data_IF_349985652643
#
_entry.id   IF_349985652643
#
_cell.length_a   1.000
_cell.length_b   1.000
_cell.length_c   1.000
_cell.angle_alpha   90.00
_cell.angle_beta   90.00
_cell.angle_gamma   90.00
#
_symmetry.space_group_name_H-M   'P 1'
#
loop_
_entity.id
_entity.type
_entity.pdbx_description
1 polymer ?
2 polymer ?
#
# COMPACT_ATOMS: atom_id res chain seq x y z
N UNK A 2 -21.32 -8.91 -15.42
CA UNK A 2 -20.52 -9.20 -14.22
C UNK A 2 -19.03 -9.28 -14.53
N UNK A 3 -18.27 -8.81 -13.57
CA UNK A 3 -16.83 -8.84 -13.65
C UNK A 3 -16.42 -10.33 -13.73
N UNK A 4 -17.11 -11.16 -12.97
CA UNK A 4 -16.81 -12.57 -12.96
C UNK A 4 -16.95 -13.08 -14.38
N UNK A 5 -17.72 -12.34 -15.19
CA UNK A 5 -17.92 -12.68 -16.62
C UNK A 5 -16.62 -12.37 -17.32
N UNK A 6 -16.31 -11.08 -17.42
CA UNK A 6 -15.09 -10.64 -18.06
C UNK A 6 -13.94 -11.53 -17.61
N UNK A 7 -13.86 -11.82 -16.31
CA UNK A 7 -12.79 -12.65 -15.80
C UNK A 7 -12.66 -14.05 -16.39
N UNK A 8 -13.74 -14.82 -16.36
CA UNK A 8 -13.68 -16.17 -16.92
C UNK A 8 -13.44 -16.12 -18.43
N UNK A 9 -13.91 -15.01 -19.05
CA UNK A 9 -13.76 -14.72 -20.47
C UNK A 9 -12.31 -14.46 -20.80
N UNK A 10 -11.66 -13.62 -19.97
CA UNK A 10 -10.26 -13.23 -20.14
C UNK A 10 -9.34 -14.38 -19.91
N UNK A 11 -9.55 -15.10 -18.82
CA UNK A 11 -8.66 -16.20 -18.51
C UNK A 11 -8.70 -17.21 -19.65
N UNK A 12 -9.91 -17.53 -20.09
CA UNK A 12 -10.19 -18.51 -21.16
C UNK A 12 -9.40 -18.22 -22.44
N UNK A 13 -9.32 -16.94 -22.79
CA UNK A 13 -8.61 -16.50 -23.96
C UNK A 13 -7.16 -16.15 -23.69
N UNK A 14 -6.73 -16.23 -22.42
CA UNK A 14 -5.36 -15.90 -22.06
C UNK A 14 -5.03 -14.42 -22.30
N UNK A 15 -6.00 -13.57 -22.06
CA UNK A 15 -5.80 -12.16 -22.33
C UNK A 15 -5.18 -11.25 -21.24
N UNK A 16 -4.81 -11.82 -20.08
CA UNK A 16 -4.23 -11.02 -18.99
C UNK A 16 -2.98 -10.21 -19.36
N UNK A 17 -2.06 -10.81 -20.10
CA UNK A 17 -0.86 -10.06 -20.50
C UNK A 17 -1.20 -8.99 -21.51
N UNK A 18 -2.15 -9.31 -22.40
CA UNK A 18 -2.57 -8.37 -23.44
C UNK A 18 -3.23 -7.19 -22.82
N UNK A 19 -4.25 -7.45 -22.03
CA UNK A 19 -5.00 -6.38 -21.37
C UNK A 19 -4.02 -5.58 -20.61
N UNK A 20 -3.13 -6.27 -19.88
CA UNK A 20 -2.16 -5.52 -19.12
C UNK A 20 -1.35 -4.58 -20.02
N UNK A 21 -0.91 -5.04 -21.21
CA UNK A 21 -0.16 -4.22 -22.16
C UNK A 21 -1.04 -3.04 -22.39
N UNK A 22 -2.34 -3.22 -22.60
CA UNK A 22 -3.23 -2.08 -22.84
C UNK A 22 -3.39 -1.05 -21.70
N UNK A 23 -3.38 -1.49 -20.45
CA UNK A 23 -3.45 -0.60 -19.27
C UNK A 23 -2.12 0.18 -19.20
N UNK A 24 -1.03 -0.51 -19.45
CA UNK A 24 0.22 0.15 -19.47
C UNK A 24 0.14 1.23 -20.56
N UNK A 25 -0.32 0.83 -21.74
CA UNK A 25 -0.42 1.74 -22.89
C UNK A 25 -1.29 2.94 -22.65
N UNK A 26 -2.40 2.75 -21.99
CA UNK A 26 -3.26 3.88 -21.77
C UNK A 26 -2.96 4.51 -20.49
N UNK A 27 -1.72 4.45 -20.06
CA UNK A 27 -1.49 5.05 -18.79
C UNK A 27 -0.81 6.43 -18.75
N UNK A 28 -1.47 7.33 -17.98
CA UNK A 28 -1.03 8.68 -17.74
C UNK A 28 0.43 8.75 -17.53
N UNK A 29 0.96 9.94 -17.72
CA UNK A 29 2.35 10.19 -17.58
C UNK A 29 2.56 11.66 -17.27
N UNK A 30 2.68 12.03 -16.00
CA UNK A 30 2.88 13.43 -15.62
C UNK A 30 4.33 13.53 -15.25
N UNK A 31 4.91 14.75 -15.30
CA UNK A 31 6.32 14.91 -14.95
C UNK A 31 6.68 14.62 -13.51
N UNK A 32 7.95 14.24 -13.31
CA UNK A 32 8.49 13.92 -12.00
C UNK A 32 9.73 14.78 -11.86
N UNK A 33 9.60 16.09 -12.16
CA UNK A 33 10.76 16.99 -12.08
C UNK A 33 11.49 16.95 -10.75
N UNK A 34 10.82 17.30 -9.65
CA UNK A 34 11.51 17.27 -8.34
C UNK A 34 12.25 15.93 -8.03
N UNK A 35 11.70 14.74 -8.37
CA UNK A 35 12.36 13.43 -8.07
C UNK A 35 13.71 13.35 -8.67
N UNK A 36 13.73 13.76 -9.92
CA UNK A 36 14.92 13.69 -10.72
C UNK A 36 15.95 14.75 -10.46
N UNK A 37 15.62 15.69 -9.58
CA UNK A 37 16.60 16.71 -9.22
C UNK A 37 17.87 16.01 -8.69
N UNK A 38 19.04 16.46 -9.14
CA UNK A 38 20.28 15.86 -8.68
C UNK A 38 20.32 15.72 -7.15
N UNK A 39 19.94 16.77 -6.43
CA UNK A 39 19.96 16.67 -4.99
C UNK A 39 19.14 15.50 -4.40
N UNK A 40 17.95 15.24 -4.92
CA UNK A 40 17.15 14.19 -4.40
C UNK A 40 17.56 12.80 -4.84
N UNK A 41 18.68 12.71 -5.51
CA UNK A 41 19.14 11.43 -6.04
C UNK A 41 19.17 10.34 -5.02
N UNK A 42 19.71 10.64 -3.84
CA UNK A 42 19.79 9.63 -2.76
C UNK A 42 18.52 9.51 -1.92
N UNK A 43 17.49 10.29 -2.24
CA UNK A 43 16.25 10.14 -1.50
C UNK A 43 15.32 9.14 -2.27
N UNK A 44 15.91 8.42 -3.25
CA UNK A 44 15.17 7.49 -4.08
C UNK A 44 15.86 6.16 -4.25
N UNK A 45 15.13 5.12 -3.94
CA UNK A 45 15.64 3.76 -4.02
C UNK A 45 15.82 3.27 -5.43
N UNK A 46 14.82 3.43 -6.30
CA UNK A 46 14.87 3.01 -7.73
C UNK A 46 14.83 4.22 -8.66
N UNK A 47 15.77 4.27 -9.61
CA UNK A 47 15.85 5.40 -10.52
C UNK A 47 14.70 5.41 -11.51
N UNK A 48 13.98 4.30 -11.56
CA UNK A 48 12.86 4.21 -12.44
C UNK A 48 11.49 4.19 -11.80
N UNK A 49 11.37 4.63 -10.54
CA UNK A 49 10.08 4.73 -9.84
C UNK A 49 10.09 6.05 -9.04
N UNK A 50 9.27 7.00 -9.51
CA UNK A 50 9.16 8.32 -8.93
C UNK A 50 7.73 8.82 -8.93
N UNK A 51 7.45 9.80 -8.03
CA UNK A 51 6.16 10.47 -7.82
C UNK A 51 5.88 11.66 -8.75
N UNK A 52 4.74 11.62 -9.42
CA UNK A 52 4.36 12.71 -10.26
C UNK A 52 4.35 13.91 -9.28
N UNK A 53 4.93 15.04 -9.68
CA UNK A 53 4.96 16.20 -8.81
C UNK A 53 3.57 16.69 -8.48
N UNK A 54 2.56 16.28 -9.19
CA UNK A 54 1.24 16.83 -8.88
C UNK A 54 0.59 16.11 -7.75
N UNK A 55 1.16 14.98 -7.37
CA UNK A 55 0.60 14.14 -6.35
C UNK A 55 1.65 13.87 -5.28
N UNK A 56 2.90 14.23 -5.52
CA UNK A 56 3.92 13.98 -4.52
C UNK A 56 3.49 14.57 -3.17
N UNK A 57 4.02 13.95 -2.10
CA UNK A 57 3.79 14.38 -0.73
C UNK A 57 5.05 15.15 -0.37
N UNK A 58 4.85 16.30 0.31
CA UNK A 58 5.94 17.18 0.72
C UNK A 58 6.21 17.20 2.22
N UNK A 59 7.47 17.00 2.63
CA UNK A 59 7.77 17.04 4.04
C UNK A 59 7.56 18.47 4.41
N UNK A 60 6.90 18.75 5.54
CA UNK A 60 6.68 20.14 5.96
C UNK A 60 7.97 20.76 6.49
N UNK A 61 9.09 20.65 5.75
CA UNK A 61 10.37 21.24 6.17
C UNK A 61 10.90 22.23 5.08
N UNK A 62 11.34 23.44 5.48
CA UNK A 62 11.85 24.46 4.53
C UNK A 62 13.20 24.01 3.96
N UNK A 63 13.74 22.98 4.60
CA UNK A 63 15.01 22.38 4.22
C UNK A 63 14.97 21.77 2.80
N UNK A 64 14.32 20.60 2.72
CA UNK A 64 14.15 19.80 1.50
C UNK A 64 12.90 19.03 1.84
N UNK A 65 11.84 19.27 1.07
CA UNK A 65 10.53 18.64 1.29
C UNK A 65 10.27 17.41 0.49
N UNK A 66 11.29 16.82 -0.11
CA UNK A 66 11.12 15.63 -0.92
C UNK A 66 11.14 14.25 -0.25
N UNK A 67 10.11 13.50 -0.57
CA UNK A 67 9.98 12.12 -0.11
C UNK A 67 9.29 11.37 -1.28
N UNK A 68 9.92 10.30 -1.75
CA UNK A 68 9.36 9.54 -2.83
C UNK A 68 8.08 8.93 -2.32
N UNK A 69 6.97 9.62 -2.53
CA UNK A 69 5.68 9.10 -2.07
C UNK A 69 4.60 9.96 -2.67
N UNK A 70 3.51 9.34 -3.12
CA UNK A 70 2.53 10.13 -3.74
C UNK A 70 1.14 9.85 -3.31
N UNK A 71 0.45 10.89 -2.85
CA UNK A 71 -0.92 10.72 -2.38
C UNK A 71 -1.90 10.36 -3.44
N UNK A 72 -2.54 9.21 -3.29
CA UNK A 72 -3.57 8.74 -4.22
C UNK A 72 -4.84 9.27 -3.57
N UNK A 73 -5.69 9.96 -4.32
CA UNK A 73 -6.91 10.47 -3.73
C UNK A 73 -8.00 9.96 -4.59
N UNK A 74 -8.85 9.09 -4.04
CA UNK A 74 -10.00 8.52 -4.76
C UNK A 74 -11.30 9.28 -4.36
N UNK A 75 -11.96 9.85 -5.39
CA UNK A 75 -13.17 10.66 -5.22
C UNK A 75 -14.44 9.84 -5.00
N UNK A 76 -14.81 8.98 -5.95
CA UNK A 76 -16.03 8.20 -5.77
C UNK A 76 -16.03 7.29 -4.55
N UNK A 77 -14.98 6.46 -4.42
CA UNK A 77 -14.80 5.55 -3.28
C UNK A 77 -14.64 6.34 -2.01
N UNK A 78 -14.15 7.55 -2.18
CA UNK A 78 -13.97 8.45 -1.06
C UNK A 78 -12.92 7.89 -0.15
N UNK A 79 -11.73 7.68 -0.67
CA UNK A 79 -10.64 7.13 0.11
C UNK A 79 -9.31 7.58 -0.45
N UNK A 80 -8.39 7.95 0.45
CA UNK A 80 -7.04 8.35 0.08
C UNK A 80 -6.04 7.32 0.66
N UNK A 81 -4.92 7.09 -0.01
CA UNK A 81 -3.88 6.20 0.44
C UNK A 81 -2.63 6.96 0.10
N UNK A 82 -1.52 6.74 0.81
CA UNK A 82 -0.24 7.40 0.50
C UNK A 82 0.71 6.25 0.18
N UNK A 83 0.92 5.93 -1.09
CA UNK A 83 1.83 4.84 -1.45
C UNK A 83 3.20 5.47 -1.44
N UNK A 84 4.17 4.78 -0.86
CA UNK A 84 5.56 5.27 -0.73
C UNK A 84 6.49 4.04 -0.92
N UNK A 85 7.76 4.25 -1.25
CA UNK A 85 8.72 3.15 -1.46
C UNK A 85 9.30 2.73 -0.08
N UNK A 86 10.10 1.67 -0.07
CA UNK A 86 10.66 1.25 1.21
C UNK A 86 11.74 2.22 1.59
N UNK A 87 11.58 2.96 2.71
CA UNK A 87 12.52 3.94 3.23
C UNK A 87 13.91 3.45 3.11
N UNK A 88 14.84 4.35 2.80
CA UNK A 88 16.26 4.01 2.73
C UNK A 88 16.93 4.32 4.12
N UNK A 89 18.17 3.88 4.31
CA UNK A 89 18.89 4.12 5.54
C UNK A 89 18.81 5.61 5.87
N UNK A 90 19.07 6.45 4.86
CA UNK A 90 18.98 7.91 5.06
C UNK A 90 17.55 8.49 5.11
N UNK A 91 16.53 7.75 4.69
CA UNK A 91 15.19 8.34 4.72
C UNK A 91 14.11 7.84 5.69
N UNK A 92 14.48 6.99 6.65
CA UNK A 92 13.50 6.52 7.66
C UNK A 92 13.05 7.71 8.55
N UNK A 93 13.80 8.82 8.56
CA UNK A 93 13.39 9.96 9.34
C UNK A 93 12.24 10.61 8.59
N UNK A 94 12.42 10.81 7.28
CA UNK A 94 11.39 11.45 6.45
C UNK A 94 10.18 10.54 6.51
N UNK A 95 10.38 9.24 6.42
CA UNK A 95 9.21 8.35 6.47
C UNK A 95 8.39 8.65 7.75
N UNK A 96 9.01 8.83 8.89
CA UNK A 96 8.18 9.06 10.06
C UNK A 96 7.71 10.48 10.16
N UNK A 97 8.48 11.40 9.57
CA UNK A 97 8.11 12.80 9.55
C UNK A 97 6.76 12.82 8.81
N UNK A 98 6.71 12.35 7.55
CA UNK A 98 5.50 12.33 6.73
C UNK A 98 4.37 11.64 7.49
N UNK A 99 4.60 10.45 8.03
CA UNK A 99 3.57 9.74 8.78
C UNK A 99 3.02 10.68 9.85
N UNK A 100 3.85 11.33 10.61
CA UNK A 100 3.36 12.24 11.59
C UNK A 100 2.56 13.39 10.97
N UNK A 101 3.12 14.04 9.93
CA UNK A 101 2.43 15.20 9.33
C UNK A 101 1.14 14.89 8.64
N UNK A 102 1.05 13.76 7.96
CA UNK A 102 -0.12 13.41 7.22
C UNK A 102 -1.21 12.97 8.10
N UNK A 103 -0.85 12.74 9.36
CA UNK A 103 -1.79 12.24 10.36
C UNK A 103 -2.27 10.79 10.19
N UNK A 104 -1.40 9.92 9.69
CA UNK A 104 -1.78 8.54 9.46
C UNK A 104 -1.93 7.85 10.82
N UNK A 105 -2.62 6.71 10.82
CA UNK A 105 -2.87 5.91 12.02
C UNK A 105 -2.64 4.46 11.60
N UNK A 106 -2.01 4.22 10.46
CA UNK A 106 -1.80 2.86 10.02
C UNK A 106 -0.79 2.88 8.92
N UNK A 107 0.03 1.83 8.87
CA UNK A 107 1.09 1.68 7.88
C UNK A 107 0.87 0.30 7.34
N UNK A 108 1.14 0.06 6.10
CA UNK A 108 0.89 -1.25 5.61
C UNK A 108 2.16 -1.62 4.89
N UNK A 109 2.90 -2.63 5.36
CA UNK A 109 4.13 -3.04 4.68
C UNK A 109 3.90 -4.32 3.93
N UNK A 110 3.98 -4.27 2.61
CA UNK A 110 3.68 -5.49 1.91
C UNK A 110 4.90 -6.18 1.49
N UNK A 111 6.00 -5.87 2.16
CA UNK A 111 7.29 -6.47 1.77
C UNK A 111 8.25 -6.89 2.92
N UNK A 112 9.35 -7.54 2.54
CA UNK A 112 10.33 -8.02 3.48
C UNK A 112 11.60 -7.23 3.29
N UNK A 113 12.27 -6.88 4.37
CA UNK A 113 13.54 -6.13 4.29
C UNK A 113 14.66 -6.79 3.41
N UNK A 114 14.60 -8.11 3.26
CA UNK A 114 15.57 -8.88 2.46
C UNK A 114 14.78 -9.94 1.68
N UNK A 115 14.79 -9.82 0.36
CA UNK A 115 14.03 -10.73 -0.51
C UNK A 115 14.91 -11.32 -1.59
N UNK A 116 14.92 -12.67 -1.58
CA UNK A 116 15.74 -13.46 -2.45
C UNK A 116 17.13 -12.87 -2.39
N UNK A 117 17.63 -12.74 -1.15
CA UNK A 117 18.96 -12.25 -0.89
C UNK A 117 19.18 -10.80 -1.26
N UNK A 118 18.16 -9.95 -1.40
CA UNK A 118 18.41 -8.55 -1.72
C UNK A 118 17.73 -7.62 -0.73
N UNK A 119 18.33 -6.47 -0.50
CA UNK A 119 17.78 -5.47 0.43
C UNK A 119 16.62 -4.77 -0.27
N UNK A 120 15.41 -4.81 0.26
CA UNK A 120 14.37 -4.10 -0.44
C UNK A 120 13.81 -2.93 0.33
N UNK A 121 14.02 -2.90 1.63
CA UNK A 121 13.47 -1.86 2.46
C UNK A 121 14.24 -1.79 3.78
N UNK A 122 14.29 -0.60 4.39
CA UNK A 122 15.05 -0.41 5.63
C UNK A 122 14.26 -0.83 6.83
N UNK A 123 14.99 -1.29 7.84
CA UNK A 123 14.36 -1.71 9.08
C UNK A 123 14.06 -0.37 9.72
N UNK A 124 12.95 0.20 9.29
CA UNK A 124 12.61 1.53 9.77
C UNK A 124 11.89 1.58 11.10
N UNK A 125 11.69 0.45 11.75
CA UNK A 125 10.94 0.43 13.02
C UNK A 125 11.64 -0.57 13.95
N UNK A 126 11.62 -0.33 15.27
CA UNK A 126 12.24 -1.18 16.27
C UNK A 126 11.66 -2.55 16.28
N UNK A 127 12.49 -3.56 16.52
CA UNK A 127 11.94 -4.93 16.57
C UNK A 127 11.77 -5.43 18.02
N UNK A 128 12.47 -4.81 18.97
CA UNK A 128 12.44 -5.15 20.39
C UNK A 128 11.98 -3.96 21.24
N UNK A 129 11.07 -4.18 22.20
CA UNK A 129 10.61 -3.05 23.01
C UNK A 129 11.63 -2.28 23.82
N UNK A 130 12.78 -2.90 24.09
CA UNK A 130 13.83 -2.27 24.89
C UNK A 130 14.76 -1.36 24.10
N UNK A 131 14.58 -1.36 22.78
CA UNK A 131 15.39 -0.56 21.88
C UNK A 131 14.53 0.39 20.99
N UNK A 132 14.30 1.62 21.47
CA UNK A 132 13.53 2.60 20.71
C UNK A 132 14.47 3.20 19.68
N UNK A 133 13.88 3.98 18.79
CA UNK A 133 14.58 4.63 17.74
C UNK A 133 14.37 6.12 17.88
N UNK A 134 15.43 6.85 17.58
CA UNK A 134 15.38 8.28 17.66
C UNK A 134 15.94 8.80 16.36
N UNK A 135 15.04 9.35 15.57
CA UNK A 135 15.32 9.94 14.27
C UNK A 135 15.79 11.36 14.52
N UNK A 136 17.11 11.50 14.54
CA UNK A 136 17.73 12.77 14.81
C UNK A 136 17.27 13.84 13.88
N UNK A 137 17.47 13.63 12.58
CA UNK A 137 17.08 14.61 11.57
C UNK A 137 15.66 15.12 11.73
N UNK A 138 14.69 14.24 11.91
CA UNK A 138 13.33 14.70 12.05
C UNK A 138 12.82 14.77 13.46
N UNK A 139 13.67 14.58 14.44
CA UNK A 139 13.23 14.67 15.83
C UNK A 139 12.04 13.90 16.22
N UNK A 140 12.11 12.60 16.01
CA UNK A 140 11.00 11.74 16.38
C UNK A 140 11.54 10.53 17.15
N UNK A 141 10.68 9.93 17.96
CA UNK A 141 11.03 8.74 18.73
C UNK A 141 9.93 7.72 18.38
N UNK A 142 10.32 6.52 18.03
CA UNK A 142 9.36 5.49 17.67
C UNK A 142 9.72 4.33 18.60
N UNK A 143 8.71 3.65 19.16
CA UNK A 143 8.92 2.57 20.11
C UNK A 143 7.92 1.47 19.97
N UNK A 144 8.34 0.22 20.09
CA UNK A 144 7.40 -0.91 19.98
C UNK A 144 6.58 -1.03 21.28
N UNK A 145 5.29 -1.27 21.16
CA UNK A 145 4.51 -1.41 22.36
C UNK A 145 4.03 -2.85 22.42
N UNK A 146 3.71 -3.47 21.30
CA UNK A 146 3.31 -4.86 21.31
C UNK A 146 3.52 -5.44 19.91
N UNK A 147 3.19 -6.69 19.63
CA UNK A 147 3.41 -7.29 18.31
C UNK A 147 2.54 -8.51 18.32
N UNK A 148 1.62 -8.67 17.37
CA UNK A 148 0.73 -9.85 17.29
C UNK A 148 1.07 -10.68 16.04
N UNK A 149 2.09 -11.52 16.16
CA UNK A 149 2.56 -12.37 15.06
C UNK A 149 1.59 -13.49 14.62
N UNK A 150 1.26 -13.53 13.34
CA UNK A 150 0.42 -14.60 12.82
C UNK A 150 1.22 -15.38 11.83
N UNK A 151 0.51 -16.22 11.09
CA UNK A 151 1.10 -17.12 10.13
C UNK A 151 1.80 -16.50 8.93
N UNK A 152 1.12 -15.60 8.25
CA UNK A 152 1.68 -14.99 7.06
C UNK A 152 1.82 -13.49 7.18
N UNK A 153 1.30 -12.94 8.28
CA UNK A 153 1.38 -11.54 8.53
C UNK A 153 1.58 -11.19 10.00
N UNK A 154 1.78 -9.91 10.31
CA UNK A 154 1.97 -9.50 11.67
C UNK A 154 1.55 -8.06 11.89
N UNK A 155 0.83 -7.78 12.98
CA UNK A 155 0.40 -6.42 13.32
C UNK A 155 1.33 -5.96 14.42
N UNK A 156 1.57 -4.67 14.55
CA UNK A 156 2.41 -4.12 15.60
C UNK A 156 1.76 -2.85 16.06
N UNK A 157 2.06 -2.42 17.27
CA UNK A 157 1.49 -1.22 17.78
C UNK A 157 2.71 -0.40 18.14
N UNK A 158 3.00 0.63 17.39
CA UNK A 158 4.15 1.45 17.65
C UNK A 158 3.65 2.73 18.28
N UNK A 159 4.52 3.50 18.91
CA UNK A 159 4.13 4.71 19.61
C UNK A 159 5.07 5.69 19.02
N UNK A 160 4.55 6.61 18.22
CA UNK A 160 5.38 7.65 17.62
C UNK A 160 5.24 8.89 18.47
N UNK A 161 6.37 9.42 18.94
CA UNK A 161 6.33 10.59 19.80
C UNK A 161 7.14 11.70 19.18
N UNK A 162 6.53 12.87 19.11
CA UNK A 162 7.14 14.07 18.53
C UNK A 162 7.97 14.65 19.62
N UNK A 163 9.26 14.35 19.58
CA UNK A 163 10.15 14.85 20.60
C UNK A 163 10.05 16.38 20.74
N UNK A 164 9.50 17.04 19.73
CA UNK A 164 9.40 18.49 19.78
C UNK A 164 8.21 18.95 20.57
N UNK A 165 7.05 18.38 20.37
CA UNK A 165 5.92 18.79 21.17
C UNK A 165 5.66 17.77 22.26
N UNK A 166 6.52 16.76 22.34
CA UNK A 166 6.35 15.71 23.35
C UNK A 166 4.94 15.18 23.24
N UNK A 167 4.44 15.08 22.01
CA UNK A 167 3.10 14.55 21.74
C UNK A 167 3.29 13.13 21.28
N UNK A 168 2.33 12.29 21.57
CA UNK A 168 2.51 10.91 21.26
C UNK A 168 1.32 10.38 20.44
N UNK A 169 1.57 9.35 19.61
CA UNK A 169 0.52 8.76 18.79
C UNK A 169 0.79 7.28 18.58
N UNK A 170 -0.26 6.47 18.51
CA UNK A 170 -0.07 5.05 18.37
C UNK A 170 -0.20 4.70 16.95
N UNK A 171 0.86 4.18 16.33
CA UNK A 171 0.78 3.82 14.94
C UNK A 171 0.59 2.31 14.83
N UNK A 172 -0.54 1.84 14.29
CA UNK A 172 -0.70 0.41 14.11
C UNK A 172 0.12 0.15 12.86
N UNK A 173 0.70 -1.04 12.73
CA UNK A 173 1.57 -1.39 11.61
C UNK A 173 1.20 -2.74 11.08
N UNK A 174 0.74 -2.86 9.85
CA UNK A 174 0.35 -4.17 9.34
C UNK A 174 1.42 -4.73 8.46
N UNK A 175 1.92 -5.91 8.75
CA UNK A 175 3.02 -6.36 7.92
C UNK A 175 2.83 -7.68 7.22
N UNK A 176 2.63 -7.65 5.89
CA UNK A 176 2.46 -8.88 5.12
C UNK A 176 3.88 -9.42 4.86
N UNK A 177 4.14 -10.65 5.21
CA UNK A 177 5.48 -11.19 5.06
C UNK A 177 5.61 -12.37 4.11
N UNK A 178 4.54 -12.67 3.39
CA UNK A 178 4.55 -13.77 2.43
C UNK A 178 4.04 -13.36 1.05
N UNK A 179 4.27 -12.10 0.64
CA UNK A 179 3.88 -11.61 -0.68
C UNK A 179 5.25 -11.35 -1.35
N UNK A 180 5.71 -12.27 -2.20
CA UNK A 180 6.99 -12.24 -2.92
C UNK A 180 7.13 -11.09 -3.90
N UNK A 181 8.33 -10.55 -4.04
CA UNK A 181 8.57 -9.46 -4.98
C UNK A 181 8.15 -9.98 -6.35
N UNK A 182 7.37 -9.19 -7.06
CA UNK A 182 6.85 -9.56 -8.33
C UNK A 182 5.99 -10.80 -8.24
N UNK A 183 5.29 -10.90 -7.09
CA UNK A 183 4.42 -12.01 -6.80
C UNK A 183 2.98 -11.68 -6.40
N UNK A 184 2.21 -12.71 -6.11
CA UNK A 184 0.80 -12.56 -5.71
C UNK A 184 0.56 -13.27 -4.35
N UNK A 185 -0.47 -12.85 -3.63
CA UNK A 185 -0.79 -13.43 -2.34
C UNK A 185 -1.15 -14.90 -2.49
N UNK A 186 -0.72 -15.70 -1.53
CA UNK A 186 -1.00 -17.10 -1.51
C UNK A 186 -2.43 -17.35 -1.89
N UNK A 187 -3.34 -16.44 -1.56
CA UNK A 187 -4.71 -16.68 -1.95
C UNK A 187 -5.64 -15.51 -1.73
N UNK A 188 -6.76 -15.44 -2.47
CA UNK A 188 -7.71 -14.34 -2.27
C UNK A 188 -8.10 -14.24 -0.79
N UNK A 189 -8.20 -15.42 -0.15
CA UNK A 189 -8.54 -15.57 1.26
C UNK A 189 -7.50 -14.90 2.19
N UNK A 190 -6.24 -15.25 1.99
CA UNK A 190 -5.18 -14.70 2.79
C UNK A 190 -5.18 -13.18 2.66
N UNK A 191 -5.34 -12.71 1.42
CA UNK A 191 -5.32 -11.29 1.11
C UNK A 191 -6.49 -10.54 1.75
N UNK A 192 -7.71 -10.98 1.42
CA UNK A 192 -8.93 -10.31 1.93
C UNK A 192 -8.97 -10.37 3.44
N UNK A 193 -8.40 -11.45 4.00
CA UNK A 193 -8.38 -11.57 5.47
C UNK A 193 -7.51 -10.44 6.01
N UNK A 194 -6.34 -10.31 5.40
CA UNK A 194 -5.39 -9.29 5.78
C UNK A 194 -5.97 -7.94 5.54
N UNK A 195 -6.74 -7.81 4.45
CA UNK A 195 -7.34 -6.52 4.07
C UNK A 195 -8.32 -6.08 5.13
N UNK A 196 -9.25 -6.97 5.45
CA UNK A 196 -10.30 -6.70 6.43
C UNK A 196 -9.79 -6.37 7.85
N UNK A 197 -8.66 -7.00 8.22
CA UNK A 197 -8.03 -6.76 9.52
C UNK A 197 -7.73 -5.29 9.54
N UNK A 198 -6.98 -4.86 8.52
CA UNK A 198 -6.59 -3.47 8.41
C UNK A 198 -7.80 -2.56 8.46
N UNK A 199 -8.90 -2.99 7.80
CA UNK A 199 -10.11 -2.17 7.74
C UNK A 199 -10.68 -1.96 9.10
N UNK A 200 -10.90 -3.08 9.79
CA UNK A 200 -11.46 -3.08 11.13
C UNK A 200 -10.68 -2.27 12.15
N UNK A 201 -9.38 -2.21 11.99
CA UNK A 201 -8.57 -1.50 12.95
C UNK A 201 -8.84 -0.03 12.96
N UNK A 202 -9.69 0.45 12.07
CA UNK A 202 -9.94 1.90 12.01
C UNK A 202 -8.85 2.69 11.26
N UNK A 203 -7.80 1.97 10.84
CA UNK A 203 -6.69 2.59 10.10
C UNK A 203 -7.19 3.27 8.81
N UNK A 204 -8.04 2.57 8.04
CA UNK A 204 -8.59 3.13 6.82
C UNK A 204 -9.68 4.15 7.11
N UNK A 205 -9.90 4.51 8.38
CA UNK A 205 -10.93 5.50 8.74
C UNK A 205 -10.70 6.94 8.25
N UNK A 206 -11.76 7.58 7.75
CA UNK A 206 -11.68 8.94 7.26
C UNK A 206 -11.36 9.88 8.36
N UNK A 207 -11.59 9.49 9.61
CA UNK A 207 -11.28 10.41 10.72
C UNK A 207 -9.81 10.64 10.91
N UNK A 208 -8.94 9.85 10.25
CA UNK A 208 -7.46 10.03 10.34
C UNK A 208 -6.80 10.43 9.01
N UNK A 209 -5.50 10.68 9.03
CA UNK A 209 -4.81 11.03 7.82
C UNK A 209 -4.83 9.85 6.85
N UNK A 210 -4.06 9.89 5.75
CA UNK A 210 -4.11 8.72 4.87
C UNK A 210 -3.19 7.61 5.37
N UNK A 211 -3.62 6.38 5.08
CA UNK A 211 -2.87 5.20 5.45
C UNK A 211 -1.64 5.26 4.58
N UNK A 212 -0.53 4.81 5.08
CA UNK A 212 0.66 4.85 4.24
C UNK A 212 0.85 3.42 3.82
N UNK A 213 0.74 3.15 2.52
CA UNK A 213 0.90 1.78 1.99
C UNK A 213 2.25 1.75 1.30
N UNK A 214 2.89 0.61 1.26
CA UNK A 214 4.19 0.48 0.59
C UNK A 214 4.67 -0.98 0.44
N UNK A 215 5.71 -1.14 -0.35
CA UNK A 215 6.30 -2.42 -0.60
C UNK A 215 7.75 -2.00 -0.85
N UNK A 216 8.54 -2.65 -1.71
CA UNK A 216 9.87 -2.15 -1.90
C UNK A 216 9.85 -0.86 -2.72
N UNK A 217 9.06 -0.81 -3.80
CA UNK A 217 8.99 0.39 -4.66
C UNK A 217 7.70 1.15 -4.48
N UNK A 218 6.68 0.53 -3.88
CA UNK A 218 5.43 1.25 -3.67
C UNK A 218 4.49 1.30 -4.88
N UNK A 219 4.71 0.48 -5.90
CA UNK A 219 3.82 0.49 -7.05
C UNK A 219 3.18 -0.85 -7.33
N UNK A 220 3.91 -1.96 -7.24
CA UNK A 220 3.31 -3.27 -7.54
C UNK A 220 2.37 -3.90 -6.51
N UNK A 221 2.91 -4.49 -5.46
CA UNK A 221 2.08 -5.08 -4.46
C UNK A 221 1.24 -3.95 -3.85
N UNK A 222 1.74 -2.73 -3.76
CA UNK A 222 0.90 -1.67 -3.20
C UNK A 222 -0.27 -1.35 -4.12
N UNK A 223 -0.05 -1.28 -5.42
CA UNK A 223 -1.17 -0.98 -6.29
C UNK A 223 -2.24 -2.04 -6.17
N UNK A 224 -1.84 -3.32 -6.15
CA UNK A 224 -2.74 -4.51 -5.97
C UNK A 224 -3.56 -4.43 -4.64
N UNK A 225 -2.93 -4.10 -3.53
CA UNK A 225 -3.67 -3.92 -2.27
C UNK A 225 -4.76 -2.82 -2.44
N UNK A 226 -4.36 -1.59 -2.81
CA UNK A 226 -5.28 -0.43 -3.00
C UNK A 226 -6.39 -0.63 -4.03
N UNK A 227 -6.07 -1.31 -5.12
CA UNK A 227 -7.07 -1.59 -6.17
C UNK A 227 -8.25 -2.43 -5.55
N UNK A 228 -7.94 -3.62 -5.02
CA UNK A 228 -8.95 -4.50 -4.40
C UNK A 228 -9.73 -3.74 -3.34
N UNK A 229 -9.03 -3.04 -2.48
CA UNK A 229 -9.73 -2.27 -1.45
C UNK A 229 -10.69 -1.24 -2.07
N UNK A 230 -10.19 -0.49 -3.07
CA UNK A 230 -11.00 0.55 -3.75
C UNK A 230 -12.21 0.00 -4.52
N UNK A 231 -12.01 -0.99 -5.38
CA UNK A 231 -13.10 -1.57 -6.14
C UNK A 231 -14.21 -1.94 -5.17
N UNK A 232 -13.89 -2.77 -4.16
CA UNK A 232 -14.86 -3.22 -3.16
C UNK A 232 -15.60 -2.04 -2.54
N UNK A 233 -14.85 -0.97 -2.29
CA UNK A 233 -15.37 0.26 -1.71
C UNK A 233 -16.56 0.80 -2.58
N UNK A 234 -16.32 0.86 -3.88
CA UNK A 234 -17.26 1.36 -4.85
C UNK A 234 -18.42 0.44 -4.82
N UNK A 235 -18.18 -0.86 -5.06
CA UNK A 235 -19.26 -1.85 -5.06
C UNK A 235 -20.20 -1.67 -3.87
N UNK A 236 -19.65 -1.29 -2.75
CA UNK A 236 -20.49 -1.15 -1.60
C UNK A 236 -21.39 0.06 -1.73
N UNK A 237 -20.80 1.25 -1.83
CA UNK A 237 -21.56 2.48 -1.94
C UNK A 237 -22.58 2.43 -3.06
N UNK A 238 -22.14 2.14 -4.28
CA UNK A 238 -23.08 2.05 -5.39
C UNK A 238 -24.13 1.00 -5.07
N UNK A 239 -23.70 -0.07 -4.41
CA UNK A 239 -24.54 -1.21 -4.07
C UNK A 239 -24.95 -1.88 -5.39
N UNK A 240 -24.28 -1.44 -6.46
CA UNK A 240 -24.52 -1.93 -7.81
C UNK A 240 -23.12 -2.36 -8.25
N UNK A 241 -22.73 -3.60 -7.90
CA UNK A 241 -21.43 -4.17 -8.24
C UNK A 241 -21.09 -4.26 -9.72
N UNK A 242 -22.09 -4.51 -10.54
CA UNK A 242 -21.89 -4.65 -11.98
C UNK A 242 -21.34 -3.37 -12.64
N UNK A 243 -21.25 -2.27 -11.91
CA UNK A 243 -20.76 -1.09 -12.56
C UNK A 243 -19.28 -0.86 -12.34
N UNK A 244 -18.67 -1.53 -11.37
CA UNK A 244 -17.23 -1.32 -11.10
C UNK A 244 -16.25 -1.84 -12.17
N UNK A 245 -15.62 -0.92 -12.92
CA UNK A 245 -14.65 -1.35 -13.90
C UNK A 245 -13.22 -1.27 -13.33
N UNK A 246 -12.63 -2.44 -13.05
CA UNK A 246 -11.29 -2.44 -12.44
C UNK A 246 -10.34 -1.66 -13.27
N UNK A 247 -10.19 -1.99 -14.56
CA UNK A 247 -9.23 -1.28 -15.43
C UNK A 247 -9.39 0.22 -15.29
N UNK A 248 -10.62 0.70 -15.25
CA UNK A 248 -10.85 2.10 -15.11
C UNK A 248 -10.30 2.59 -13.82
N UNK A 249 -10.63 1.92 -12.70
CA UNK A 249 -10.11 2.33 -11.37
C UNK A 249 -8.59 2.23 -11.29
N UNK A 250 -7.99 1.23 -11.95
CA UNK A 250 -6.53 1.14 -11.92
C UNK A 250 -6.00 2.36 -12.59
N UNK A 251 -6.53 2.64 -13.80
CA UNK A 251 -6.12 3.80 -14.62
C UNK A 251 -6.31 5.07 -13.89
N UNK A 252 -7.38 5.15 -13.10
CA UNK A 252 -7.59 6.36 -12.35
C UNK A 252 -6.49 6.57 -11.33
N UNK A 253 -6.00 5.47 -10.73
CA UNK A 253 -4.93 5.51 -9.70
C UNK A 253 -3.58 5.81 -10.31
N UNK A 254 -3.27 5.19 -11.48
CA UNK A 254 -1.98 5.44 -12.18
C UNK A 254 -1.85 6.95 -12.56
N UNK A 255 -2.94 7.72 -12.37
CA UNK A 255 -2.88 9.14 -12.63
C UNK A 255 -2.06 9.72 -11.49
N UNK A 256 -2.32 9.22 -10.26
CA UNK A 256 -1.61 9.74 -9.06
C UNK A 256 -0.22 9.23 -8.81
N UNK A 257 0.05 8.02 -9.26
CA UNK A 257 1.42 7.48 -9.10
C UNK A 257 1.63 6.43 -10.13
N UNK A 258 2.83 6.35 -10.65
CA UNK A 258 3.12 5.37 -11.69
C UNK A 258 3.12 3.91 -11.29
N UNK A 259 3.15 3.06 -12.31
CA UNK A 259 3.24 1.61 -12.24
C UNK A 259 2.32 0.80 -11.38
N UNK A 260 1.22 1.39 -10.90
CA UNK A 260 0.37 0.59 -10.01
C UNK A 260 0.08 -0.78 -10.62
N UNK A 261 0.56 -1.82 -9.96
CA UNK A 261 0.41 -3.20 -10.43
C UNK A 261 1.43 -3.38 -11.56
N UNK A 262 2.27 -4.42 -11.40
CA UNK A 262 3.41 -4.71 -12.25
C UNK A 262 3.45 -6.00 -13.01
N UNK A 263 2.52 -6.91 -12.76
CA UNK A 263 2.52 -8.19 -13.52
C UNK A 263 1.10 -8.50 -13.97
N UNK A 264 0.94 -9.19 -15.09
CA UNK A 264 -0.40 -9.51 -15.59
C UNK A 264 -1.05 -10.32 -14.53
N UNK A 265 -0.28 -11.25 -13.95
CA UNK A 265 -0.86 -12.10 -12.90
C UNK A 265 -1.28 -11.29 -11.68
N UNK A 266 -0.60 -10.20 -11.37
CA UNK A 266 -1.05 -9.35 -10.26
C UNK A 266 -2.41 -8.74 -10.62
N UNK A 267 -2.66 -8.49 -11.91
CA UNK A 267 -3.90 -7.88 -12.36
C UNK A 267 -4.98 -8.86 -12.20
N UNK A 268 -4.67 -10.06 -12.69
CA UNK A 268 -5.59 -11.19 -12.65
C UNK A 268 -5.98 -11.45 -11.21
N UNK A 269 -4.99 -11.44 -10.32
CA UNK A 269 -5.21 -11.67 -8.91
C UNK A 269 -6.13 -10.60 -8.37
N UNK A 270 -5.93 -9.34 -8.75
CA UNK A 270 -6.78 -8.24 -8.28
C UNK A 270 -8.24 -8.49 -8.59
N UNK A 271 -8.49 -9.18 -9.71
CA UNK A 271 -9.86 -9.51 -10.09
C UNK A 271 -10.39 -10.56 -9.14
N UNK A 272 -9.61 -11.60 -8.85
CA UNK A 272 -10.03 -12.66 -7.90
C UNK A 272 -10.36 -12.00 -6.55
N UNK A 273 -9.42 -11.28 -5.97
CA UNK A 273 -9.71 -10.62 -4.73
C UNK A 273 -11.06 -9.80 -4.74
N UNK A 274 -11.26 -8.94 -5.73
CA UNK A 274 -12.48 -8.13 -5.75
C UNK A 274 -13.78 -8.94 -5.85
N UNK A 275 -13.74 -9.94 -6.73
CA UNK A 275 -14.83 -10.86 -6.97
C UNK A 275 -15.04 -11.60 -5.64
N UNK A 276 -14.07 -12.39 -5.17
CA UNK A 276 -14.22 -13.10 -3.89
C UNK A 276 -14.82 -12.20 -2.84
N UNK A 277 -14.08 -11.18 -2.46
CA UNK A 277 -14.56 -10.23 -1.47
C UNK A 277 -15.93 -9.63 -1.73
N UNK A 278 -16.36 -9.53 -2.99
CA UNK A 278 -17.70 -8.97 -3.27
C UNK A 278 -18.70 -9.77 -2.50
N UNK A 279 -18.52 -11.09 -2.51
CA UNK A 279 -19.40 -12.03 -1.81
C UNK A 279 -19.69 -11.59 -0.39
N UNK A 280 -18.71 -11.05 0.29
CA UNK A 280 -18.92 -10.54 1.66
C UNK A 280 -19.74 -9.23 1.68
N UNK A 281 -19.52 -8.38 0.68
CA UNK A 281 -20.24 -7.11 0.53
C UNK A 281 -21.71 -7.47 0.22
N UNK A 282 -21.86 -8.49 -0.61
CA UNK A 282 -23.17 -8.93 -1.00
C UNK A 282 -23.72 -9.91 0.04
N UNK A 283 -23.89 -9.36 1.23
CA UNK A 283 -24.47 -10.07 2.36
C UNK A 283 -23.84 -11.30 2.96
N UNK A 284 -23.21 -12.14 2.14
CA UNK A 284 -22.62 -13.39 2.62
C UNK A 284 -21.60 -13.17 3.76
N UNK A 285 -22.07 -12.65 4.88
CA UNK A 285 -21.22 -12.36 6.00
C UNK A 285 -20.37 -13.57 6.42
N UNK A 286 -20.97 -14.75 6.33
CA UNK A 286 -20.30 -15.97 6.71
C UNK A 286 -19.02 -16.26 5.95
N UNK A 287 -18.77 -15.49 4.90
CA UNK A 287 -17.57 -15.68 4.10
C UNK A 287 -16.34 -15.13 4.82
N UNK A 288 -16.50 -14.04 5.57
CA UNK A 288 -15.36 -13.44 6.26
C UNK A 288 -14.55 -14.47 7.09
N UNK A 289 -15.24 -15.23 7.94
CA UNK A 289 -14.64 -16.25 8.79
C UNK A 289 -14.03 -17.41 7.97
N UNK A 290 -14.66 -17.72 6.85
CA UNK A 290 -14.19 -18.78 5.95
C UNK A 290 -12.78 -18.38 5.45
N UNK A 291 -12.60 -17.10 5.15
CA UNK A 291 -11.31 -16.62 4.69
C UNK A 291 -10.24 -16.87 5.75
N UNK A 292 -10.55 -16.51 7.00
CA UNK A 292 -9.60 -16.69 8.11
C UNK A 292 -9.19 -18.17 8.19
N UNK A 293 -10.14 -19.07 7.96
CA UNK A 293 -9.84 -20.51 8.00
C UNK A 293 -8.85 -20.85 6.90
N UNK A 294 -9.16 -20.41 5.69
CA UNK A 294 -8.31 -20.65 4.53
C UNK A 294 -6.99 -19.96 4.61
N UNK A 295 -6.92 -18.84 5.33
CA UNK A 295 -5.65 -18.13 5.45
C UNK A 295 -4.68 -18.83 6.38
N UNK A 296 -5.22 -19.68 7.25
CA UNK A 296 -4.45 -20.43 8.24
C UNK A 296 -3.67 -19.49 9.14
N UNK A 297 -4.27 -18.35 9.44
CA UNK A 297 -3.61 -17.35 10.26
C UNK A 297 -3.52 -17.72 11.70
N UNK A 298 -2.92 -18.86 11.99
CA UNK A 298 -2.76 -19.33 13.37
C UNK A 298 -1.45 -20.07 13.55
N UNK B 2 19.09 -0.42 -8.23
CA UNK B 2 18.61 0.81 -8.80
C UNK B 2 17.52 0.87 -9.77
N UNK B 3 17.22 -0.23 -10.39
CA UNK B 3 16.08 -0.21 -11.31
C UNK B 3 15.17 -1.31 -10.80
N UNK B 5 11.42 -1.78 -12.10
CA UNK B 5 10.47 -2.14 -13.13
C UNK B 5 10.79 -3.42 -13.86
#
# INVERSE_FOLDING_TARGET
>A
MEMEKEFEQIDKSGSWAAIYQDIRHEASDFPCRVAKLPKNKNRNRYRDVSPFDHSRIKLHQEDNDYINASLIKMEEAQRSYILTQGPLPNTCGHFWEMVWEQKSRGVVMLNRVMEKGSLKCAQYWPQKEEKEMIFEDTNLKLTLISEDIKTYYTVRQLELENLTTQETREILHFHYTTWPDFGVPESPASFLNFLFKVRESGSLSPEHGPVVVHSSAGIGRSGTFCLADTCLLLMDKRKDPSSVDIKKVLLEMRKFRMGLIQTADQLRFSYLAVIEGAKFIMGDSSVQDQWKELSHEDLEPPPEHIPPPPRPPKRILEPHN
>B
XDEXL
#
